data_IF_457585762067
#
_entry.id   IF_457585762067
#
_cell.length_a   1.000
_cell.length_b   1.000
_cell.length_c   1.000
_cell.angle_alpha   90.00
_cell.angle_beta   90.00
_cell.angle_gamma   90.00
#
_symmetry.space_group_name_H-M   'P 1'
#
loop_
_entity.id
_entity.type
_entity.pdbx_description
1 polymer ?
#
# COMPACT_ATOMS: atom_id res chain seq x y z
N UNK A 1 7.47 14.06 3.02
CA UNK A 1 6.89 14.71 1.71
C UNK A 1 7.18 13.60 0.75
N UNK A 2 8.22 13.76 0.33
CA UNK A 2 8.62 12.80 -1.08
C UNK A 2 8.10 11.59 -0.72
N UNK A 3 8.05 10.92 0.60
CA UNK A 3 8.15 9.43 0.53
C UNK A 3 6.18 9.28 0.51
N UNK A 4 5.30 10.35 0.96
CA UNK A 4 3.66 10.16 0.72
C UNK A 4 3.54 10.31 -0.82
N UNK A 5 4.07 11.02 -1.46
CA UNK A 5 3.40 11.06 -2.73
C UNK A 5 4.56 9.62 -3.77
N UNK A 6 5.47 9.41 -3.36
CA UNK A 6 5.87 8.44 -3.88
C UNK A 6 4.50 6.88 -3.73
N UNK A 7 4.34 6.96 -2.71
CA UNK A 7 3.41 5.77 -2.22
C UNK A 7 1.64 6.25 -2.51
N UNK A 8 1.31 7.64 -2.97
CA UNK A 8 0.04 7.79 -3.63
C UNK A 8 0.53 7.63 -5.11
N UNK A 9 1.50 7.73 -5.84
CA UNK A 9 1.67 7.78 -6.73
C UNK A 9 0.94 6.13 -7.05
N UNK A 10 1.89 4.55 -6.13
CA UNK A 10 1.97 3.59 -6.69
C UNK A 10 0.68 3.51 -6.31
N UNK A 11 0.11 3.62 -5.85
CA UNK A 11 -1.89 3.57 -5.24
C UNK A 11 -2.65 3.85 -6.25
N UNK A 12 -2.27 5.09 -7.23
CA UNK A 12 -3.03 5.37 -8.43
C UNK A 12 -3.05 4.72 -9.47
N UNK A 13 -1.81 3.88 -9.70
CA UNK A 13 -1.20 3.05 -10.78
C UNK A 13 -1.23 1.67 -10.62
N UNK A 14 -1.31 1.44 -9.10
CA UNK A 14 -1.70 -0.32 -8.71
C UNK A 14 -3.59 -0.08 -9.31
N UNK A 15 -4.34 0.75 -8.81
CA UNK A 15 -5.53 0.91 -8.85
C UNK A 15 -6.03 1.29 -10.05
N UNK A 16 -5.43 2.13 -11.19
CA UNK A 16 -6.05 2.65 -12.02
C UNK A 16 -6.90 2.25 -12.76
N UNK A 17 -6.59 0.56 -12.97
CA UNK A 17 -7.53 -0.53 -14.11
C UNK A 17 -9.02 -0.58 -13.60
N UNK A 18 -8.91 -0.39 -12.00
CA UNK A 18 -10.16 -0.28 -11.97
C UNK A 18 -11.49 0.55 -12.10
N UNK A 19 -10.86 2.25 -12.58
CA UNK A 19 -11.68 3.07 -12.58
C UNK A 19 -12.50 3.31 -13.42
N UNK A 20 -12.44 2.62 -14.70
CA UNK A 20 -12.89 2.25 -16.10
C UNK A 20 -14.12 0.99 -15.38
N UNK A 21 -13.96 0.27 -14.99
CA UNK A 21 -15.03 -0.77 -13.85
C UNK A 21 -16.06 -0.37 -12.94
N UNK A 22 -15.26 0.71 -12.44
CA UNK A 22 -16.52 1.41 -11.27
C UNK A 22 -17.15 2.62 -11.66
N UNK A 23 -16.74 3.18 -12.36
CA UNK A 23 -17.14 4.98 -13.52
C UNK A 23 -16.39 5.89 -11.95
N UNK A 24 -15.36 5.33 -10.69
CA UNK A 24 -14.98 6.58 -10.05
C UNK A 24 -13.78 5.58 -9.55
N UNK A 25 -12.95 7.01 -9.10
CA UNK A 25 -11.88 6.21 -8.38
C UNK A 25 -11.99 5.68 -7.14
N UNK A 26 -11.61 4.64 -7.22
CA UNK A 26 -11.47 3.66 -5.58
C UNK A 26 -11.63 4.24 -4.57
N UNK A 27 -11.59 3.94 -3.51
CA UNK A 27 -11.63 4.53 -2.08
C UNK A 27 -9.78 4.95 -1.77
N UNK A 28 -9.14 3.50 -1.94
CA UNK A 28 -7.47 3.76 -1.59
C UNK A 28 -6.88 4.72 -2.62
N UNK A 29 -7.19 5.08 -3.66
CA UNK A 29 -6.82 6.56 -4.32
C UNK A 29 -6.97 7.60 -3.64
N UNK A 30 -7.82 8.16 -2.39
CA UNK A 30 -7.94 8.94 -1.48
C UNK A 30 -7.57 8.99 -0.57
N UNK A 31 -6.75 7.44 -0.24
CA UNK A 31 -6.35 7.47 1.39
C UNK A 31 -5.48 8.68 1.74
N UNK A 32 -5.02 9.20 2.96
CA UNK A 32 -4.69 10.43 3.40
C UNK A 32 -3.01 9.58 4.06
N UNK A 33 -2.19 9.17 2.90
CA UNK A 33 -1.19 8.42 3.15
C UNK A 33 -0.25 9.05 4.23
N UNK A 34 -0.26 10.48 4.27
CA UNK A 34 0.66 11.22 5.75
C UNK A 34 0.48 11.33 6.77
N UNK A 35 -1.37 10.48 6.93
CA UNK A 35 -1.81 10.72 7.88
C UNK A 35 -1.38 8.94 8.42
N UNK A 36 -1.44 8.33 7.86
CA UNK A 36 -1.55 6.61 8.00
C UNK A 36 0.68 6.62 8.31
N UNK A 37 0.98 7.68 7.50
CA UNK A 37 2.54 7.45 7.86
C UNK A 37 2.45 7.59 9.44
N UNK A 38 2.06 8.84 9.55
CA UNK A 38 1.96 9.36 11.05
C UNK A 38 1.89 8.78 12.62
N UNK A 39 0.66 7.57 11.76
CA UNK A 39 0.17 6.72 12.96
C UNK A 39 1.08 5.11 12.75
N UNK A 40 1.99 5.31 11.92
CA UNK A 40 2.75 4.05 11.71
C UNK A 40 2.12 2.80 10.97
N UNK A 41 1.05 2.73 10.19
CA UNK A 41 0.04 2.12 9.78
C UNK A 41 0.71 1.84 8.22
N UNK A 42 1.84 2.33 7.48
CA UNK A 42 2.07 1.63 6.41
C UNK A 42 3.74 1.19 6.47
N UNK A 43 3.47 -0.11 5.63
CA UNK A 43 4.75 -1.02 5.44
C UNK A 43 4.88 -0.73 3.64
N UNK A 44 6.19 -0.69 3.66
CA UNK A 44 6.86 0.06 2.66
C UNK A 44 7.79 -1.22 1.98
N UNK A 45 7.61 -1.59 0.53
CA UNK A 45 8.81 -2.33 -0.13
C UNK A 45 9.20 -1.10 -0.59
N UNK A 46 10.83 -1.30 -0.52
CA UNK A 46 11.54 -0.78 -1.93
C UNK A 46 12.74 -1.72 -2.30
N UNK A 47 13.01 -1.17 -3.60
CA UNK A 47 14.68 -1.87 -4.31
C UNK A 47 15.83 -1.33 -3.65
N UNK A 48 16.85 -1.99 -4.35
CA UNK A 48 18.00 -1.12 -3.16
C UNK A 48 18.27 -0.35 -3.77
N UNK A 49 17.56 0.66 -4.22
CA UNK A 49 17.95 2.42 -4.75
C UNK A 49 17.27 2.82 -4.03
N UNK A 50 16.61 2.37 -2.83
CA UNK A 50 15.45 3.00 -2.37
C UNK A 50 13.83 3.20 -2.65
N UNK A 51 13.69 3.20 -3.96
CA UNK A 51 12.65 3.49 -4.97
C UNK A 51 11.29 2.56 -4.13
N UNK A 52 10.14 3.01 -3.87
CA UNK A 52 8.85 2.51 -3.55
C UNK A 52 8.83 1.38 -4.94
N UNK A 53 8.35 -0.01 -4.73
CA UNK A 53 7.80 -1.02 -5.96
C UNK A 53 6.52 -1.31 -5.29
N UNK A 54 5.99 -0.52 -4.03
CA UNK A 54 4.91 -1.19 -3.00
C UNK A 54 4.17 -0.91 -1.33
N UNK A 55 3.10 -1.06 -1.42
CA UNK A 55 3.23 -0.66 -0.19
C UNK A 55 1.43 -1.23 0.48
N UNK A 56 2.00 -1.54 2.04
CA UNK A 56 0.58 -2.13 2.73
C UNK A 56 0.25 -1.04 3.47
N UNK A 57 -1.08 -0.74 3.90
CA UNK A 57 -1.44 -0.17 4.99
C UNK A 57 -2.36 -0.86 5.81
N UNK A 58 -2.16 -0.89 7.01
CA UNK A 58 -2.32 -2.11 8.00
C UNK A 58 -2.40 -1.06 9.17
N UNK A 59 -3.62 -1.56 9.93
CA UNK A 59 -4.38 -0.87 11.38
C UNK A 59 -4.31 -1.77 12.49
N UNK A 60 -4.15 -1.13 13.63
CA UNK A 60 -4.18 -2.15 14.82
C UNK A 60 -6.14 -1.73 15.35
N UNK A 61 -6.61 -2.22 15.36
CA UNK A 61 -7.87 -2.48 16.00
C UNK A 61 -8.18 -3.08 17.32
N UNK A 62 -8.16 -2.80 18.71
CA UNK A 62 -7.95 -4.02 19.78
C UNK A 62 -7.06 -4.99 19.33
N UNK A 63 -7.18 -5.87 19.86
CA UNK A 63 -6.50 -7.34 19.85
C UNK A 63 -6.13 -7.79 17.84
N UNK A 64 -6.90 -7.17 17.09
CA UNK A 64 -6.86 -7.83 15.69
C UNK A 64 -5.95 -6.92 15.15
N UNK A 65 -5.18 -6.87 13.71
CA UNK A 65 -4.62 -6.39 12.96
C UNK A 65 -5.67 -6.32 11.42
N UNK A 66 -5.84 -5.32 11.17
CA UNK A 66 -6.85 -5.16 9.94
C UNK A 66 -5.93 -4.40 8.57
N UNK A 67 -5.63 -5.34 7.66
CA UNK A 67 -4.97 -4.94 6.37
C UNK A 67 -5.89 -4.18 5.49
N UNK A 68 -5.95 -3.28 5.43
CA UNK A 68 -6.86 -1.99 4.65
C UNK A 68 -6.24 -2.06 3.18
N UNK A 69 -5.02 -1.94 2.98
CA UNK A 69 -4.54 -1.94 1.41
C UNK A 69 -3.49 -2.98 1.10
N UNK A 70 -3.19 -3.11 -0.11
CA UNK A 70 -1.80 -3.26 -0.53
C UNK A 70 -1.96 -3.44 -1.86
N UNK A 71 -0.36 -2.66 -1.89
CA UNK A 71 -0.52 -2.21 -3.91
C UNK A 71 0.69 -1.85 -3.91
N UNK A 72 0.94 -2.80 -5.33
CA UNK A 72 2.52 -2.71 -6.00
C UNK A 72 2.34 -2.05 -7.48
N UNK A 73 3.46 -1.67 -7.79
CA UNK A 73 3.36 -0.88 -9.20
C UNK A 73 3.17 -1.94 -9.93
N UNK A 74 2.62 -1.46 -11.26
CA UNK A 74 1.97 -2.82 -12.06
C UNK A 74 3.32 -3.36 -13.22
N UNK A 75 4.09 -2.53 -13.05
CA UNK A 75 5.06 -3.19 -13.57
C UNK A 75 6.19 -4.06 -13.16
N UNK A 76 5.90 -3.98 -11.53
CA UNK A 76 6.38 -5.10 -10.64
C UNK A 76 5.90 -5.99 -10.14
N UNK A 77 4.52 -6.11 -10.35
CA UNK A 77 2.95 -7.05 -10.24
C UNK A 77 3.75 -8.77 -10.67
N UNK A 78 2.73 -9.59 -10.31
CA UNK A 78 3.20 -10.65 -10.37
C UNK A 78 4.42 -11.19 -10.00
N UNK A 79 5.61 -10.74 -8.83
CA UNK A 79 6.87 -11.04 -8.42
C UNK A 79 7.23 -11.58 -7.24
N UNK A 80 5.87 -11.71 -6.59
CA UNK A 80 5.47 -11.91 -5.29
C UNK A 80 5.40 -10.75 -4.22
N UNK A 81 5.63 -9.75 -4.55
CA UNK A 81 5.58 -8.38 -3.49
C UNK A 81 4.72 -8.58 -2.90
N UNK A 82 3.23 -8.49 -3.54
CA UNK A 82 1.94 -8.10 -2.62
C UNK A 82 2.05 -9.26 -1.41
N UNK A 83 2.22 -10.68 -2.08
CA UNK A 83 2.15 -11.90 -0.59
C UNK A 83 3.35 -11.61 0.08
N UNK A 84 4.71 -11.34 -0.15
CA UNK A 84 5.60 -10.64 0.97
C UNK A 84 4.95 -9.60 1.79
N UNK A 85 4.42 -8.41 1.32
CA UNK A 85 3.67 -7.49 1.80
C UNK A 85 2.56 -8.01 3.39
N UNK A 86 1.94 -8.82 2.48
CA UNK A 86 0.67 -9.50 3.61
C UNK A 86 2.07 -10.48 4.80
N UNK A 87 2.48 -11.05 4.16
CA UNK A 87 3.06 -12.16 5.10
C UNK A 87 4.26 -11.06 6.48
N UNK A 88 4.27 -9.53 5.86
CA UNK A 88 5.32 -8.69 6.63
C UNK A 88 4.44 -8.26 7.81
N UNK A 89 2.72 -8.29 7.55
CA UNK A 89 1.94 -7.33 8.24
C UNK A 89 1.25 -8.30 8.90
N UNK A 90 1.10 -9.59 8.50
CA UNK A 90 0.67 -11.36 9.14
C UNK A 90 2.10 -11.29 10.39
N UNK A 91 3.42 -10.91 10.39
CA UNK A 91 4.45 -10.99 11.44
C UNK A 91 4.18 -10.08 12.23
N UNK A 92 3.59 -8.86 11.35
CA UNK A 92 3.69 -7.45 12.79
C UNK A 92 2.38 -7.70 13.58
N UNK A 93 1.32 -8.37 13.60
CA UNK A 93 0.53 -8.95 14.41
C UNK A 93 0.02 -10.08 15.12
N UNK A 94 1.67 -10.37 15.27
CA UNK A 94 1.84 -11.30 16.20
C UNK A 94 2.37 -11.04 17.09
#
# INVERSE_FOLDING_TARGET
MAEADAIRACGRAAFARYVPRMGQDPAPMHADIAAHIGLNEVSVALDPAGNVLGYAICRAEGAEMHLDTVAVWPDHAGRGLGKRLIAHVEELAR
#
